data_IF_201613420728
#
_entry.id   IF_201613420728
#
_cell.length_a   1.000
_cell.length_b   1.000
_cell.length_c   1.000
_cell.angle_alpha   90.00
_cell.angle_beta   90.00
_cell.angle_gamma   90.00
#
_symmetry.space_group_name_H-M   'P 1'
#
loop_
_entity.id
_entity.type
_entity.pdbx_description
1 polymer ?
#
# COMPACT_ATOMS: atom_id res chain seq x y z
N UNK A 1 -28.36 11.44 -13.19
CA UNK A 1 -27.79 10.54 -12.85
C UNK A 1 -27.29 9.11 -12.93
N UNK A 2 -27.38 9.14 -14.23
CA UNK A 2 -27.29 7.79 -15.35
C UNK A 2 -25.90 7.61 -15.56
N UNK A 3 -24.83 6.65 -15.40
CA UNK A 3 -23.36 6.57 -16.44
C UNK A 3 -23.16 6.31 -17.33
N UNK A 4 -22.70 7.56 -18.07
CA UNK A 4 -23.02 7.60 -20.02
C UNK A 4 -21.47 7.32 -20.38
N UNK A 5 -20.46 7.58 -19.44
CA UNK A 5 -19.16 7.18 -20.27
C UNK A 5 -18.02 6.81 -18.82
N UNK A 6 -17.09 6.01 -19.17
CA UNK A 6 -15.81 5.84 -18.40
C UNK A 6 -14.49 5.80 -19.11
N UNK A 7 -14.38 7.12 -18.84
CA UNK A 7 -12.45 7.42 -19.25
C UNK A 7 -11.53 7.31 -18.01
N UNK A 8 -10.63 6.13 -19.10
CA UNK A 8 -9.33 6.11 -18.42
C UNK A 8 -7.78 6.58 -18.51
N UNK A 9 -6.99 7.07 -17.75
CA UNK A 9 -5.79 8.13 -17.95
C UNK A 9 -4.91 6.77 -17.50
N UNK A 10 -3.71 6.63 -18.01
CA UNK A 10 -2.37 5.96 -17.81
C UNK A 10 -1.28 7.01 -17.74
N UNK A 11 -0.66 7.15 -16.61
CA UNK A 11 1.01 7.86 -16.64
C UNK A 11 1.90 7.02 -17.69
N UNK A 12 2.57 7.76 -18.35
CA UNK A 12 4.09 7.47 -19.08
C UNK A 12 4.85 6.99 -17.94
N UNK A 13 4.91 8.38 -17.18
CA UNK A 13 6.48 8.37 -15.83
C UNK A 13 5.74 7.68 -14.65
N UNK A 14 4.67 7.42 -14.66
CA UNK A 14 4.16 6.61 -13.38
C UNK A 14 2.85 5.69 -14.13
N UNK A 15 3.65 4.45 -14.41
CA UNK A 15 3.03 3.32 -15.61
C UNK A 15 2.19 2.06 -15.12
N UNK A 16 2.20 2.22 -13.05
CA UNK A 16 1.66 1.84 -12.23
C UNK A 16 0.46 2.11 -11.93
N UNK A 17 0.25 3.63 -11.83
CA UNK A 17 -1.13 4.51 -11.93
C UNK A 17 -2.22 4.44 -13.03
N UNK A 18 -3.18 4.05 -12.50
CA UNK A 18 -4.71 4.25 -13.44
C UNK A 18 -5.55 5.49 -12.75
N UNK A 19 -6.10 6.00 -13.43
CA UNK A 19 -7.32 7.09 -13.16
C UNK A 19 -8.45 6.65 -13.78
N UNK A 20 -9.62 6.87 -13.27
CA UNK A 20 -10.71 6.19 -13.44
C UNK A 20 -12.00 7.20 -13.49
N UNK A 21 -12.25 8.06 -14.65
CA UNK A 21 -13.52 9.11 -14.99
C UNK A 21 -14.94 8.47 -14.99
N UNK A 22 -15.57 8.09 -14.17
CA UNK A 22 -16.92 8.34 -14.61
C UNK A 22 -17.92 9.09 -14.88
N UNK A 23 -18.46 9.63 -15.87
CA UNK A 23 -19.52 10.95 -16.14
C UNK A 23 -20.99 10.22 -16.28
N UNK A 24 -21.85 11.04 -16.08
CA UNK A 24 -23.37 10.82 -15.47
C UNK A 24 -23.86 11.77 -16.79
N UNK A 25 -24.98 11.50 -16.99
CA UNK A 25 -25.78 12.07 -17.89
C UNK A 25 -26.66 13.94 -17.62
N UNK A 26 -26.00 14.27 -16.34
CA UNK A 26 -26.14 15.57 -15.84
C UNK A 26 -24.74 16.34 -15.58
N UNK A 27 -23.89 15.64 -16.38
CA UNK A 27 -22.60 16.05 -16.57
C UNK A 27 -21.20 16.14 -15.13
N UNK A 28 -22.34 14.72 -14.16
CA UNK A 28 -21.10 15.23 -13.18
C UNK A 28 -20.03 13.66 -13.62
N UNK A 29 -18.57 14.27 -13.12
CA UNK A 29 -18.16 13.31 -13.36
C UNK A 29 -17.47 12.77 -11.73
N UNK A 30 -16.83 11.69 -12.21
CA UNK A 30 -16.52 10.92 -10.34
C UNK A 30 -14.97 10.46 -10.60
N UNK A 31 -13.99 10.95 -9.76
CA UNK A 31 -12.56 10.30 -10.03
C UNK A 31 -12.48 9.13 -8.83
N UNK A 32 -11.82 8.30 -9.46
CA UNK A 32 -11.29 7.23 -8.88
C UNK A 32 -9.97 6.87 -9.33
N UNK A 33 -9.64 5.78 -8.58
CA UNK A 33 -7.69 5.61 -8.82
C UNK A 33 -7.25 4.03 -8.14
N UNK A 34 -6.49 3.48 -9.31
CA UNK A 34 -5.85 2.57 -8.49
C UNK A 34 -4.37 2.20 -9.09
N UNK A 35 -3.81 1.32 -8.49
CA UNK A 35 -2.43 0.81 -8.55
C UNK A 35 -2.04 -0.02 -9.02
N UNK A 36 -0.83 -0.52 -9.86
CA UNK A 36 -0.43 -2.09 -10.35
C UNK A 36 -0.68 -2.06 -11.66
N UNK A 37 -0.48 -2.48 -12.49
CA UNK A 37 -0.76 -3.60 -13.72
C UNK A 37 -1.87 -2.72 -14.46
N UNK A 38 -1.61 -1.45 -14.55
CA UNK A 38 -2.46 -0.21 -15.14
C UNK A 38 -3.48 -0.92 -16.65
N UNK A 39 -2.49 -1.48 -17.48
CA UNK A 39 -2.50 -1.45 -18.55
C UNK A 39 -4.03 -2.95 -18.24
N UNK A 40 -3.57 -4.18 -17.70
CA UNK A 40 -4.37 -5.20 -17.87
C UNK A 40 -5.40 -4.56 -16.91
N UNK A 41 -5.84 -3.37 -15.70
CA UNK A 41 -6.55 -3.12 -15.18
C UNK A 41 -7.92 -2.38 -16.35
N UNK A 42 -7.20 -1.53 -16.85
CA UNK A 42 -7.85 -1.21 -17.81
C UNK A 42 -8.65 -1.88 -19.10
N UNK A 43 -7.84 -2.64 -19.55
CA UNK A 43 -8.94 -3.15 -20.26
C UNK A 43 -9.98 -3.84 -19.74
N UNK A 44 -9.87 -4.47 -18.44
CA UNK A 44 -11.01 -5.44 -17.71
C UNK A 44 -12.30 -4.05 -17.59
N UNK A 45 -11.69 -2.78 -17.44
CA UNK A 45 -12.91 -1.87 -17.21
C UNK A 45 -13.50 -1.00 -18.46
N UNK A 46 -12.79 -1.28 -19.75
CA UNK A 46 -13.70 -1.71 -20.50
C UNK A 46 -14.29 -2.66 -21.16
N UNK A 47 -13.34 -3.81 -21.07
CA UNK A 47 -13.41 -5.43 -22.06
C UNK A 47 -15.18 -6.04 -21.08
N UNK A 48 -15.35 -5.26 -19.29
CA UNK A 48 -15.82 -6.39 -18.73
C UNK A 48 -17.23 -5.43 -17.69
N UNK A 49 -16.42 -4.30 -17.17
CA UNK A 49 -17.35 -3.43 -16.80
C UNK A 49 -18.40 -2.38 -17.20
N UNK A 50 -17.65 -1.50 -18.23
CA UNK A 50 -18.07 -0.60 -18.96
C UNK A 50 -19.71 -1.42 -19.52
N UNK A 51 -19.76 -2.73 -20.37
CA UNK A 51 -20.73 -2.72 -20.88
C UNK A 51 -21.74 -3.79 -19.72
N UNK A 52 -21.99 -3.45 -18.67
CA UNK A 52 -22.53 -3.79 -17.26
C UNK A 52 -22.65 -2.60 -16.48
N UNK A 53 -22.26 -1.38 -16.87
CA UNK A 53 -22.63 -0.26 -15.41
C UNK A 53 -22.74 1.06 -16.58
N UNK A 54 -22.58 0.89 -17.60
CA UNK A 54 -23.17 2.12 -19.03
C UNK A 54 -24.92 2.21 -18.77
N UNK A 55 -25.45 3.03 -18.46
CA UNK A 55 -27.05 3.12 -18.22
C UNK A 55 -27.35 3.21 -16.64
N UNK A 56 -26.64 2.34 -15.69
CA UNK A 56 -26.88 2.22 -14.50
C UNK A 56 -27.08 3.76 -13.84
N UNK A 57 -27.70 3.47 -12.84
CA UNK A 57 -27.74 4.65 -11.90
C UNK A 57 -26.38 5.03 -11.16
N UNK A 58 -25.40 6.23 -11.12
CA UNK A 58 -24.18 6.06 -10.55
C UNK A 58 -24.39 6.73 -8.97
N UNK A 59 -25.39 6.97 -8.31
CA UNK A 59 -26.03 6.25 -6.65
C UNK A 59 -26.43 5.49 -6.77
N UNK A 60 -26.55 4.44 -7.03
CA UNK A 60 -26.68 3.28 -6.59
C UNK A 60 -26.03 1.75 -6.47
N UNK A 61 -24.87 2.20 -5.74
CA UNK A 61 -23.11 1.75 -5.73
C UNK A 61 -23.64 0.66 -5.49
N UNK A 62 -24.05 0.02 -4.50
CA UNK A 62 -24.35 -1.37 -3.95
C UNK A 62 -24.62 -2.01 -4.91
N UNK A 63 -26.02 -1.62 -6.07
CA UNK A 63 -26.48 -2.48 -7.10
C UNK A 63 -25.40 -2.38 -8.35
N UNK A 64 -24.65 -1.66 -8.31
CA UNK A 64 -23.29 -1.31 -8.84
C UNK A 64 -22.47 -2.54 -8.71
N UNK A 65 -21.87 -2.63 -7.69
CA UNK A 65 -21.14 -3.55 -6.80
C UNK A 65 -21.59 -5.52 -7.22
N UNK A 66 -23.04 -5.64 -6.76
CA UNK A 66 -23.98 -6.74 -7.26
C UNK A 66 -23.54 -7.20 -8.67
N UNK A 67 -24.21 -5.99 -9.40
CA UNK A 67 -24.24 -6.96 -11.22
C UNK A 67 -22.46 -6.89 -11.82
N UNK A 68 -21.61 -6.22 -10.85
CA UNK A 68 -20.01 -6.15 -11.79
C UNK A 68 -19.57 -7.58 -10.74
N UNK A 69 -19.79 -7.97 -9.70
CA UNK A 69 -19.62 -8.98 -9.15
C UNK A 69 -18.75 -10.13 -10.09
N UNK A 70 -17.21 -10.95 -10.04
CA UNK A 70 -16.86 -11.48 -11.43
C UNK A 70 -16.97 -13.02 -10.95
N UNK A 71 -17.04 -14.20 -11.47
CA UNK A 71 -17.29 -14.95 -10.97
C UNK A 71 -16.26 -15.75 -11.32
N UNK A 72 -14.60 -15.57 -11.45
CA UNK A 72 -13.73 -15.40 -10.90
C UNK A 72 -12.60 -14.50 -10.65
N UNK A 73 -11.60 -14.26 -10.11
CA UNK A 73 -11.13 -13.19 -9.58
C UNK A 73 -11.39 -11.77 -8.25
N UNK A 74 -12.39 -12.64 -7.34
CA UNK A 74 -13.18 -12.52 -6.59
C UNK A 74 -12.30 -12.39 -5.05
N UNK A 75 -10.97 -12.74 -5.12
CA UNK A 75 -10.26 -13.00 -4.29
C UNK A 75 -8.99 -12.37 -4.06
N UNK A 76 -8.44 -11.42 -2.87
CA UNK A 76 -7.66 -11.19 -2.62
C UNK A 76 -7.30 -9.52 -3.79
N UNK A 77 -6.32 -9.20 -3.85
CA UNK A 77 -6.15 -8.12 -4.78
C UNK A 77 -5.74 -7.82 -6.11
N UNK A 78 -6.75 -8.78 -6.80
CA UNK A 78 -7.19 -9.43 -8.43
C UNK A 78 -6.77 -8.08 -9.00
N UNK A 79 -6.89 -8.25 -10.31
CA UNK A 79 -6.75 -7.11 -11.39
C UNK A 79 -8.84 -6.82 -11.51
N UNK A 80 -9.77 -7.64 -12.13
CA UNK A 80 -10.93 -7.56 -11.19
C UNK A 80 -11.37 -6.55 -10.23
N UNK A 81 -10.73 -7.06 -8.72
CA UNK A 81 -11.24 -5.93 -8.09
C UNK A 81 -10.47 -4.56 -7.99
N UNK A 82 -9.59 -4.64 -8.29
CA UNK A 82 -8.61 -3.24 -8.80
C UNK A 82 -9.66 -2.50 -9.47
N UNK A 83 -10.09 -2.96 -10.38
CA UNK A 83 -10.93 -1.94 -11.44
C UNK A 83 -12.47 -2.06 -10.95
N UNK A 84 -12.63 -2.46 -10.19
CA UNK A 84 -14.26 -2.24 -9.65
C UNK A 84 -13.64 -1.54 -8.19
N UNK A 85 -12.68 -1.38 -7.65
CA UNK A 85 -12.27 -0.64 -6.81
C UNK A 85 -12.50 1.05 -7.29
N UNK A 86 -11.49 1.18 -8.29
CA UNK A 86 -11.27 2.74 -9.43
C UNK A 86 -13.19 3.08 -9.69
N UNK A 87 -13.61 2.11 -9.82
CA UNK A 87 -15.04 2.51 -10.24
C UNK A 87 -15.96 3.06 -9.26
N UNK A 88 -15.68 2.29 -8.13
CA UNK A 88 -16.46 2.32 -6.68
C UNK A 88 -15.87 3.75 -5.79
N UNK A 89 -14.64 4.00 -6.24
CA UNK A 89 -14.10 5.21 -5.56
C UNK A 89 -14.43 6.74 -6.37
N UNK A 90 -15.00 6.38 -8.10
CA UNK A 90 -15.28 7.41 -8.33
C UNK A 90 -16.72 8.03 -8.45
N UNK A 91 -17.58 6.43 -8.18
CA UNK A 91 -18.83 6.85 -7.56
C UNK A 91 -19.42 7.27 -6.62
N UNK A 92 -18.36 7.00 -5.48
CA UNK A 92 -18.89 8.15 -4.23
C UNK A 92 -18.36 9.21 -4.66
N UNK A 93 -17.10 9.66 -4.87
CA UNK A 93 -17.23 10.92 -5.92
C UNK A 93 -18.27 11.40 -6.61
N UNK A 94 -18.76 11.05 -7.60
CA UNK A 94 -19.87 11.14 -8.16
C UNK A 94 -20.77 11.90 -7.22
N UNK A 95 -21.69 10.72 -5.88
CA UNK A 95 -22.17 10.87 -5.01
C UNK A 95 -22.33 12.12 -4.24
N UNK A 96 -20.89 12.18 -3.95
CA UNK A 96 -20.21 13.26 -2.78
C UNK A 96 -20.70 14.71 -3.80
N UNK A 97 -20.84 15.03 -4.97
CA UNK A 97 -20.60 16.18 -5.77
C UNK A 97 -22.11 16.28 -6.13
N UNK A 98 -22.77 15.40 -6.58
CA UNK A 98 -24.28 15.31 -6.49
C UNK A 98 -24.84 16.03 -5.22
N UNK A 99 -24.53 15.83 -3.97
CA UNK A 99 -25.56 15.84 -2.81
C UNK A 99 -24.67 17.04 -2.17
N UNK A 100 -23.67 17.69 -2.80
CA UNK A 100 -22.85 18.30 -2.19
C UNK A 100 -22.09 18.06 -0.48
N UNK A 101 -21.87 16.91 -0.43
CA UNK A 101 -21.71 16.96 0.74
C UNK A 101 -20.10 15.72 0.38
N UNK A 102 -18.51 15.81 1.47
CA UNK A 102 -17.77 15.25 1.73
C UNK A 102 -17.80 13.65 1.66
N UNK A 103 -17.43 13.24 0.91
CA UNK A 103 -17.60 11.23 1.51
C UNK A 103 -17.55 11.37 2.48
N UNK A 104 -16.57 11.82 3.25
CA UNK A 104 -16.62 11.56 5.26
C UNK A 104 -17.82 11.75 5.33
N UNK A 105 -18.68 12.35 5.28
CA UNK A 105 -19.92 12.79 5.47
C UNK A 105 -20.83 11.21 5.13
N UNK A 106 -21.01 11.17 3.93
CA UNK A 106 -21.95 10.07 2.98
C UNK A 106 -21.09 8.68 3.97
N UNK A 107 -20.06 8.35 4.60
CA UNK A 107 -19.80 7.35 5.02
C UNK A 107 -20.26 6.99 6.37
N UNK A 108 -21.61 8.13 6.88
CA UNK A 108 -21.65 8.12 8.52
C UNK A 108 -21.77 9.06 9.57
N UNK A 109 -21.14 10.22 8.57
CA UNK A 109 -20.50 10.87 9.59
C UNK A 109 -19.18 11.60 9.72
N UNK A 110 -18.49 12.17 10.23
CA UNK A 110 -17.35 12.42 10.43
C UNK A 110 -16.69 12.19 11.90
N UNK A 111 -15.89 11.67 12.70
CA UNK A 111 -15.73 11.53 14.39
C UNK A 111 -14.33 12.28 14.76
N UNK A 112 -13.84 12.90 13.67
CA UNK A 112 -12.54 13.71 13.78
C UNK A 112 -12.12 14.56 12.60
N UNK A 113 -11.50 15.51 12.96
CA UNK A 113 -11.24 16.53 11.78
C UNK A 113 -9.79 16.27 11.10
N UNK A 114 -8.85 16.05 11.88
CA UNK A 114 -7.76 15.45 11.44
C UNK A 114 -7.25 13.99 11.74
N UNK A 115 -6.57 13.55 11.44
CA UNK A 115 -6.01 11.74 11.54
C UNK A 115 -4.38 11.81 11.28
N UNK A 116 -3.67 10.87 12.43
CA UNK A 116 -2.15 10.92 12.38
C UNK A 116 -1.73 9.90 11.12
N UNK A 117 -0.18 10.82 10.80
CA UNK A 117 0.07 10.05 9.33
C UNK A 117 1.62 9.40 9.81
N UNK A 118 1.53 8.70 9.26
CA UNK A 118 3.03 7.78 9.36
C UNK A 118 3.74 8.10 7.76
N UNK A 119 5.10 8.23 7.92
CA UNK A 119 5.99 7.97 6.45
C UNK A 119 6.72 6.43 6.80
N UNK A 120 5.77 6.04 5.06
CA UNK A 120 6.72 4.48 4.13
C UNK A 120 7.65 5.58 3.87
N UNK A 121 9.13 4.76 4.40
CA UNK A 121 9.95 5.83 3.84
C UNK A 121 10.91 5.21 2.45
N UNK A 122 9.65 5.76 1.62
CA UNK A 122 10.10 4.86 0.24
C UNK A 122 10.85 6.10 -0.59
N UNK A 123 11.48 5.69 -1.52
CA UNK A 123 12.38 7.18 -1.98
C UNK A 123 11.64 7.48 -3.94
N UNK A 124 11.72 8.25 -4.33
CA UNK A 124 11.52 9.55 -5.34
C UNK A 124 11.08 8.51 -6.29
N UNK A 125 11.55 7.06 -6.93
CA UNK A 125 11.79 6.24 -7.71
C UNK A 125 11.39 4.88 -7.16
N UNK A 126 10.72 4.48 -6.30
CA UNK A 126 10.24 3.74 -5.83
C UNK A 126 8.81 3.45 -6.38
N UNK A 127 9.34 1.85 -6.84
CA UNK A 127 8.11 1.51 -8.21
C UNK A 127 7.55 1.98 -8.77
N UNK A 128 8.72 3.04 -9.98
CA UNK A 128 8.37 3.48 -11.15
C UNK A 128 8.40 3.06 -12.43
N UNK A 129 9.15 1.54 -12.49
CA UNK A 129 9.03 0.69 -13.21
C UNK A 129 8.05 -0.52 -13.31
N UNK A 130 8.09 -1.03 -14.88
CA UNK A 130 6.84 -1.66 -14.91
C UNK A 130 6.97 -3.43 -14.46
N UNK A 131 8.49 -3.59 -14.35
CA UNK A 131 8.91 -5.19 -13.74
C UNK A 131 8.46 -4.96 -12.28
N UNK A 132 7.29 -6.43 -11.89
CA UNK A 132 6.52 -6.07 -10.42
C UNK A 132 7.74 -6.72 -9.68
N UNK A 133 7.78 -6.63 -8.21
CA UNK A 133 7.76 -6.98 -7.24
C UNK A 133 8.87 -7.47 -6.93
N UNK A 134 10.49 -6.67 -6.97
CA UNK A 134 11.96 -7.13 -6.22
C UNK A 134 12.18 -5.97 -5.94
N UNK A 135 13.78 -5.40 -5.46
CA UNK A 135 14.05 -4.66 -4.66
C UNK A 135 14.69 -3.80 -5.98
N UNK A 136 14.63 -4.75 -7.44
CA UNK A 136 15.48 -3.57 -8.37
C UNK A 136 14.79 -2.43 -8.73
N UNK A 137 13.34 -2.70 -8.38
CA UNK A 137 12.61 -1.92 -8.86
C UNK A 137 11.93 -0.43 -7.94
N UNK A 138 13.16 -1.19 -6.69
CA UNK A 138 12.77 0.41 -5.73
C UNK A 138 13.92 1.30 -6.18
N UNK A 139 14.51 1.29 -7.09
CA UNK A 139 15.05 3.09 -7.89
C UNK A 139 16.36 2.92 -6.69
N UNK A 140 16.83 2.10 -5.95
CA UNK A 140 18.56 2.45 -4.91
C UNK A 140 19.66 2.89 -6.07
N UNK A 141 20.13 1.97 -7.39
CA UNK A 141 20.71 2.39 -7.95
C UNK A 141 20.65 3.76 -9.09
N UNK A 142 19.59 4.17 -9.33
CA UNK A 142 19.07 5.16 -10.11
C UNK A 142 18.43 6.59 -9.23
N UNK A 143 19.26 6.78 -7.94
CA UNK A 143 19.10 7.74 -6.82
C UNK A 143 19.71 9.05 -8.02
N UNK A 144 18.70 10.11 -8.21
CA UNK A 144 19.20 11.08 -9.21
C UNK A 144 19.69 12.54 -8.85
N UNK A 145 20.07 13.59 -9.43
CA UNK A 145 20.11 14.21 -8.69
C UNK A 145 19.96 14.98 -7.59
N UNK A 146 18.66 15.09 -7.32
CA UNK A 146 17.51 15.38 -6.37
C UNK A 146 17.76 14.33 -5.66
N UNK A 147 18.06 14.60 -4.35
CA UNK A 147 18.44 13.87 -3.05
C UNK A 147 17.44 14.22 -2.29
N UNK A 148 16.59 15.33 -2.29
CA UNK A 148 15.68 15.47 -1.31
C UNK A 148 14.32 14.19 -1.17
N UNK A 149 13.80 13.72 0.09
CA UNK A 149 12.87 13.08 0.39
C UNK A 149 13.79 11.04 -0.41
N UNK A 150 15.04 11.11 -0.29
CA UNK A 150 15.32 9.89 -0.50
C UNK A 150 15.00 8.97 0.62
N UNK A 151 13.65 8.82 0.92
CA UNK A 151 13.99 8.22 2.18
C UNK A 151 14.49 6.79 2.64
N UNK A 152 14.16 5.94 1.14
CA UNK A 152 14.26 4.99 1.04
C UNK A 152 16.25 4.63 0.94
N UNK A 153 17.09 5.36 0.17
CA UNK A 153 18.44 5.36 0.76
C UNK A 153 18.74 6.02 2.37
N UNK A 154 17.91 6.54 2.41
CA UNK A 154 18.06 7.41 3.70
C UNK A 154 17.77 6.01 4.91
N UNK A 155 16.81 5.13 4.74
CA UNK A 155 16.45 4.33 6.37
C UNK A 155 18.37 3.15 6.13
N UNK A 156 18.69 3.25 5.05
CA UNK A 156 19.67 2.15 4.85
C UNK A 156 20.66 2.65 5.15
N UNK A 157 21.26 3.98 5.33
CA UNK A 157 22.95 4.52 5.39
C UNK A 157 22.91 6.05 5.87
N UNK A 158 21.67 6.47 6.86
CA UNK A 158 21.32 7.42 7.55
C UNK A 158 20.20 7.36 8.09
N UNK A 159 19.78 6.36 8.38
CA UNK A 159 18.55 6.13 9.28
C UNK A 159 18.27 7.09 11.01
N UNK A 160 19.22 7.59 11.34
CA UNK A 160 18.62 9.05 12.80
C UNK A 160 19.04 9.76 12.10
N UNK A 161 19.36 10.27 11.12
CA UNK A 161 18.89 11.73 10.74
C UNK A 161 17.57 11.89 9.46
N UNK A 162 17.55 10.32 9.34
CA UNK A 162 16.04 10.33 8.21
C UNK A 162 14.73 10.60 9.56
N UNK A 163 15.12 9.81 10.96
CA UNK A 163 13.94 9.54 11.41
C UNK A 163 13.81 11.09 12.25
N UNK A 164 14.68 11.67 12.64
CA UNK A 164 15.25 12.99 12.99
C UNK A 164 14.29 14.05 11.88
N UNK A 165 14.84 14.10 11.23
CA UNK A 165 13.88 14.90 10.19
C UNK A 165 12.62 14.61 9.62
N UNK A 166 12.22 13.55 10.22
CA UNK A 166 10.28 13.10 10.16
C UNK A 166 9.61 14.05 11.56
N UNK A 167 10.83 13.72 12.59
CA UNK A 167 10.11 14.51 13.95
C UNK A 167 10.05 16.06 14.19
N UNK A 168 11.28 16.31 13.29
CA UNK A 168 10.91 18.20 12.93
C UNK A 168 10.20 18.43 11.63
N UNK A 169 9.19 17.91 10.84
CA UNK A 169 8.54 17.67 10.27
C UNK A 169 6.87 17.70 11.06
N UNK A 170 7.06 16.84 12.46
CA UNK A 170 5.85 16.90 13.32
C UNK A 170 5.48 15.13 12.99
N UNK A 171 5.93 14.41 11.84
CA UNK A 171 5.48 13.30 11.86
C UNK A 171 6.71 12.26 13.06
N UNK A 172 5.38 11.53 13.80
CA UNK A 172 6.54 10.80 15.09
C UNK A 172 6.34 9.39 14.77
N UNK A 173 6.07 8.69 13.48
CA UNK A 173 5.80 7.20 13.18
C UNK A 173 6.27 6.91 11.73
N UNK A 174 7.20 5.69 11.57
CA UNK A 174 7.72 5.64 10.19
C UNK A 174 7.95 4.44 9.80
N UNK A 175 7.92 3.65 8.75
CA UNK A 175 7.35 2.40 7.90
C UNK A 175 8.96 1.92 7.07
N UNK A 176 9.96 1.03 7.74
CA UNK A 176 10.57 0.77 6.79
C UNK A 176 11.55 -0.98 6.70
N UNK A 177 11.70 -1.44 5.40
CA UNK A 177 11.82 -2.89 5.40
C UNK A 177 13.05 -2.87 4.96
N UNK A 178 14.23 -2.72 5.77
CA UNK A 178 15.72 -3.91 5.32
C UNK A 178 16.25 -4.55 5.20
N UNK A 179 14.95 -5.86 5.44
CA UNK A 179 14.96 -7.14 5.44
C UNK A 179 14.86 -8.04 3.98
N UNK A 180 14.43 -7.03 2.98
CA UNK A 180 13.90 -7.47 1.59
C UNK A 180 15.22 -8.09 1.06
N UNK A 181 16.42 -7.56 0.98
CA UNK A 181 17.37 -8.23 0.05
C UNK A 181 18.04 -9.50 0.54
N UNK A 182 17.83 -9.90 1.91
CA UNK A 182 18.16 -11.08 2.12
C UNK A 182 16.72 -12.08 1.82
N UNK A 183 15.56 -11.37 2.31
CA UNK A 183 14.34 -12.60 1.42
C UNK A 183 14.37 -12.68 -0.11
N UNK A 184 14.94 -11.48 -0.80
CA UNK A 184 15.14 -11.81 -2.17
C UNK A 184 15.97 -13.09 -2.48
N UNK A 185 17.31 -13.33 -2.22
CA UNK A 185 18.81 -14.18 -2.47
C UNK A 185 18.78 -15.49 -1.97
N UNK A 186 17.03 -15.49 -1.00
CA UNK A 186 17.10 -16.66 -0.59
C UNK A 186 15.93 -17.65 -0.56
N UNK A 187 14.56 -16.45 -1.47
CA UNK A 187 13.17 -16.97 -1.57
C UNK A 187 12.50 -16.85 -0.21
N UNK A 188 12.66 -16.15 0.64
CA UNK A 188 12.83 -16.40 1.73
C UNK A 188 12.53 -17.46 3.05
N UNK A 189 13.68 -18.04 2.28
CA UNK A 189 14.16 -19.39 3.04
C UNK A 189 14.70 -19.52 4.31
N UNK A 190 15.66 -18.46 4.20
CA UNK A 190 17.02 -18.55 5.00
C UNK A 190 17.25 -17.16 5.23
N UNK A 191 17.41 -16.59 6.89
CA UNK A 191 18.15 -15.29 6.91
C UNK A 191 19.46 -15.56 7.33
N UNK A 192 20.91 -14.83 7.09
CA UNK A 192 22.26 -15.84 8.16
C UNK A 192 21.72 -14.91 9.20
N UNK A 193 22.48 -14.91 10.53
CA UNK A 193 22.78 -14.07 11.98
C UNK A 193 23.46 -12.82 10.77
N UNK A 194 24.18 -12.71 10.52
CA UNK A 194 25.19 -11.59 9.71
C UNK A 194 24.06 -11.13 9.10
N UNK A 195 23.38 -11.30 8.10
CA UNK A 195 22.27 -10.75 7.78
C UNK A 195 21.17 -9.82 8.52
N UNK A 196 20.49 -10.82 9.34
CA UNK A 196 19.73 -10.92 10.03
C UNK A 196 20.20 -9.10 11.12
N UNK A 197 21.20 -9.38 11.94
CA UNK A 197 22.35 -8.13 12.75
C UNK A 197 21.99 -6.84 11.19
N UNK A 198 22.67 -7.03 10.32
CA UNK A 198 22.88 -5.80 9.11
C UNK A 198 21.16 -5.25 9.23
N UNK A 199 20.31 -5.96 8.73
CA UNK A 199 18.63 -5.45 8.81
C UNK A 199 18.59 -5.06 10.37
N UNK A 200 18.76 -5.39 11.22
CA UNK A 200 18.06 -5.05 12.16
C UNK A 200 18.95 -3.86 13.03
N UNK A 201 19.40 -3.22 11.71
CA UNK A 201 21.08 -2.09 12.53
C UNK A 201 19.76 -0.77 12.29
N UNK A 202 19.45 -0.34 11.40
CA UNK A 202 18.60 0.76 11.28
C UNK A 202 17.49 1.28 12.60
N UNK A 203 16.85 -0.44 12.84
CA UNK A 203 16.12 -0.19 13.49
C UNK A 203 16.47 0.17 15.28
N UNK A 204 17.38 -0.43 15.55
CA UNK A 204 18.26 -0.07 17.21
C UNK A 204 18.69 1.01 16.60
N UNK A 205 19.98 1.10 15.46
CA UNK A 205 20.09 2.84 16.04
C UNK A 205 18.92 3.90 16.07
N UNK A 206 17.72 3.99 15.56
CA UNK A 206 16.59 4.86 15.81
C UNK A 206 16.35 4.78 17.22
N UNK A 207 16.15 3.67 17.35
CA UNK A 207 15.55 3.19 18.70
C UNK A 207 16.52 4.22 19.98
N UNK A 208 17.85 4.06 19.81
CA UNK A 208 18.80 4.08 20.39
C UNK A 208 18.66 5.72 20.95
N UNK A 209 18.33 6.78 19.82
CA UNK A 209 19.04 8.11 19.51
C UNK A 209 17.22 8.25 20.20
N UNK A 210 16.64 8.21 19.35
CA UNK A 210 14.76 9.10 19.66
C UNK A 210 14.32 8.04 20.65
N UNK A 211 14.45 7.30 20.93
CA UNK A 211 13.42 6.04 22.19
C UNK A 211 11.95 6.15 21.89
N UNK A 212 10.93 6.44 22.33
CA UNK A 212 9.76 6.30 22.02
C UNK A 212 9.27 7.52 21.26
N UNK A 213 10.20 8.44 21.08
CA UNK A 213 9.50 9.75 20.40
C UNK A 213 9.38 9.74 18.65
N UNK A 214 9.97 8.21 18.34
CA UNK A 214 9.50 7.98 16.92
C UNK A 214 9.40 6.43 17.23
N UNK A 215 7.96 6.16 16.72
CA UNK A 215 7.36 5.29 16.50
C UNK A 215 7.76 4.19 14.87
N UNK A 216 8.08 3.12 15.02
CA UNK A 216 8.80 2.48 13.77
C UNK A 216 8.19 1.17 13.93
N UNK A 217 7.45 1.14 12.89
CA UNK A 217 6.92 -0.24 12.39
C UNK A 217 7.73 -1.18 11.16
N UNK A 218 7.98 -2.21 11.29
CA UNK A 218 8.50 -2.70 10.16
C UNK A 218 7.80 -3.62 8.57
N UNK A 219 8.49 -3.63 7.99
CA UNK A 219 7.25 -4.22 6.60
C UNK A 219 8.22 -5.26 6.11
N UNK A 220 7.68 -6.48 6.11
CA UNK A 220 8.37 -7.86 5.38
C UNK A 220 7.64 -8.02 3.68
N UNK A 221 6.81 -7.67 3.43
CA UNK A 221 6.66 -7.49 1.86
C UNK A 221 6.02 -9.17 1.65
N UNK A 222 5.19 -9.74 2.78
CA UNK A 222 5.02 -11.50 2.40
C UNK A 222 6.17 -12.19 1.69
N UNK A 223 7.33 -12.06 2.15
CA UNK A 223 8.26 -12.56 1.46
C UNK A 223 8.89 -13.54 2.09
N UNK A 224 8.83 -14.02 3.74
CA UNK A 224 9.41 -15.14 4.08
C UNK A 224 8.69 -16.24 4.84
N UNK A 225 9.29 -17.32 4.95
CA UNK A 225 8.63 -18.87 4.86
C UNK A 225 8.37 -18.54 7.00
N UNK A 226 7.43 -19.33 7.11
CA UNK A 226 7.07 -19.02 8.78
C UNK A 226 8.21 -18.85 9.74
N UNK A 227 9.13 -19.98 9.48
CA UNK A 227 10.37 -20.37 10.40
C UNK A 227 10.86 -18.90 10.33
N UNK A 228 11.67 -18.68 9.27
CA UNK A 228 12.13 -17.17 9.37
C UNK A 228 11.33 -16.44 9.76
N UNK A 229 9.94 -15.91 9.50
CA UNK A 229 9.57 -15.06 9.90
C UNK A 229 9.66 -15.00 11.39
N UNK A 230 9.66 -15.92 11.95
CA UNK A 230 9.18 -16.03 14.17
C UNK A 230 10.72 -15.36 14.12
N UNK A 231 11.76 -15.90 13.66
CA UNK A 231 13.06 -15.35 14.28
C UNK A 231 13.13 -13.70 13.98
N UNK A 232 12.42 -13.09 12.69
CA UNK A 232 12.84 -11.77 12.35
C UNK A 232 11.69 -11.03 13.04
N UNK A 233 10.56 -11.65 13.50
CA UNK A 233 9.75 -11.05 14.19
C UNK A 233 10.11 -11.25 16.07
N UNK A 234 10.64 -12.00 16.50
CA UNK A 234 11.35 -11.99 18.03
C UNK A 234 12.27 -10.74 17.71
N UNK A 235 13.56 -11.32 17.01
CA UNK A 235 14.43 -9.76 17.08
C UNK A 235 13.88 -8.43 16.95
N UNK A 236 12.88 -8.38 16.05
CA UNK A 236 12.62 -7.27 16.13
C UNK A 236 10.80 -6.77 17.69
N UNK A 237 10.54 -7.75 17.41
CA UNK A 237 9.65 -7.67 19.09
C UNK A 237 11.04 -7.41 20.71
N UNK A 238 12.00 -7.55 20.78
CA UNK A 238 13.38 -7.01 21.25
C UNK A 238 13.49 -5.99 21.39
N UNK A 239 13.32 -5.41 20.16
CA UNK A 239 13.59 -3.76 19.67
C UNK A 239 12.36 -2.58 20.30
N UNK A 240 11.38 -3.34 20.44
CA UNK A 240 9.97 -2.38 20.71
C UNK A 240 9.45 -1.83 19.66
N UNK A 241 8.76 -2.68 18.66
CA UNK A 241 8.37 -2.16 16.95
C UNK A 241 6.96 -2.00 17.44
N UNK A 242 6.43 -0.87 16.73
CA UNK A 242 4.98 -0.66 17.20
C UNK A 242 4.14 -1.71 16.07
N UNK A 243 4.34 -2.38 15.12
CA UNK A 243 3.43 -3.24 14.33
C UNK A 243 4.34 -3.87 13.34
N UNK A 244 4.82 -4.78 12.64
CA UNK A 244 5.36 -5.37 12.17
C UNK A 244 4.19 -6.14 11.30
N UNK A 245 4.75 -5.38 9.39
CA UNK A 245 3.55 -5.81 8.17
C UNK A 245 4.52 -6.93 7.38
N UNK A 246 2.92 -7.57 6.96
CA UNK A 246 3.15 -9.08 6.39
C UNK A 246 4.10 -9.88 6.88
N UNK A 247 4.42 -10.21 7.54
CA UNK A 247 5.70 -11.17 7.92
C UNK A 247 5.84 -11.97 7.43
N UNK A 248 4.95 -13.06 7.12
CA UNK A 248 4.74 -13.94 5.99
C UNK A 248 3.81 -14.29 4.82
N UNK A 249 3.77 -14.81 3.80
CA UNK A 249 3.33 -15.16 2.48
C UNK A 249 1.83 -14.99 2.84
N UNK A 250 0.90 -14.01 2.36
CA UNK A 250 -0.44 -13.75 2.60
C UNK A 250 -1.18 -14.65 2.38
N UNK A 251 -1.01 -16.01 1.79
CA UNK A 251 -1.81 -16.98 0.92
C UNK A 251 -1.20 -18.23 2.12
N UNK A 252 -0.86 -17.96 3.65
CA UNK A 252 -0.41 -19.03 4.70
C UNK A 252 -1.20 -18.60 5.72
N UNK A 253 -3.06 -18.56 5.91
CA UNK A 253 -3.44 -18.14 7.02
C UNK A 253 -3.07 -19.25 8.37
N UNK A 254 -2.61 -20.29 8.70
CA UNK A 254 -2.34 -21.39 8.99
C UNK A 254 -0.52 -20.20 9.88
N UNK A 255 0.21 -20.08 8.74
CA UNK A 255 1.26 -18.69 9.81
C UNK A 255 0.70 -17.30 10.57
N UNK A 256 -0.24 -17.01 9.47
CA UNK A 256 -0.44 -15.99 10.33
C UNK A 256 -1.17 -16.57 11.53
N UNK A 257 -2.37 -17.73 11.83
CA UNK A 257 -2.32 -17.90 13.57
C UNK A 257 -1.32 -17.95 14.14
N UNK A 258 -0.29 -18.58 14.08
CA UNK A 258 0.87 -19.42 14.64
C UNK A 258 1.89 -18.19 15.34
N UNK A 259 2.00 -17.24 14.21
CA UNK A 259 2.31 -16.08 14.89
C UNK A 259 1.39 -15.33 15.73
N UNK A 260 0.70 -15.03 15.09
CA UNK A 260 -0.42 -14.60 16.71
C UNK A 260 -0.27 -15.35 18.03
N UNK A 261 -0.09 -16.60 18.25
CA UNK A 261 -0.07 -17.43 19.04
C UNK A 261 1.27 -17.06 19.94
N UNK A 262 2.19 -16.40 19.28
CA UNK A 262 3.58 -16.70 19.88
C UNK A 262 4.35 -15.37 20.60
N UNK A 263 3.00 -14.23 20.53
CA UNK A 263 4.01 -13.10 21.20
C UNK A 263 2.68 -11.93 21.26
N UNK A 264 3.41 -10.84 22.17
CA UNK A 264 2.22 -9.67 22.46
C UNK A 264 2.78 -8.95 21.96
N UNK A 265 3.00 -8.61 20.41
CA UNK A 265 3.17 -7.88 19.11
C UNK A 265 1.95 -7.59 18.99
N UNK A 266 1.64 -6.67 18.13
CA UNK A 266 0.59 -5.87 17.26
C UNK A 266 1.43 -6.50 15.66
N UNK A 267 0.42 -7.86 15.10
CA UNK A 267 0.62 -7.67 13.83
C UNK A 267 -0.06 -6.89 12.72
N UNK A 268 0.60 -6.31 11.55
CA UNK A 268 -0.45 -5.94 10.62
C UNK A 268 -0.31 -6.58 9.75
N UNK A 269 -2.11 -6.62 9.03
CA UNK A 269 -1.71 -7.73 7.54
C UNK A 269 -2.88 -6.71 6.87
N UNK A 270 -2.73 -7.14 5.27
CA UNK A 270 -3.62 -6.51 4.24
C UNK A 270 -3.46 -7.47 3.12
#
# INVERSE_FOLDING_TARGET
MTITALTTYRSLEFPNLLWLEAETADGVVGLGETFFAAEAVEAYIHANLAPIVLGMSAVDIEAVHYRTRPYIGFVAASTELRARSALDIALWDVLGKLTGQPISVLLGGRIRSQIPVYNTCAGNQYVRGTKLGTTQNFGIASSGTDQNYEDLDRFLNDPVGLAGSLLDMGIDSMKIWPFDFAAESTQGQFISPPELDKALAPFKAIKKEYGDRMQISAELHGMWNLSESLIICQALDEIGMRWIEDPVFLTNPTGIQELKRNRTITYCHG
#
